data_IF_660991093425
#
_entry.id   IF_660991093425
#
_cell.length_a   1.000
_cell.length_b   1.000
_cell.length_c   1.000
_cell.angle_alpha   90.00
_cell.angle_beta   90.00
_cell.angle_gamma   90.00
#
_symmetry.space_group_name_H-M   'P 1'
#
loop_
_entity.id
_entity.type
_entity.pdbx_description
1 polymer ?
#
# COMPACT_ATOMS: atom_id res chain seq x y z
N UNK A 1 -23.60 -6.39 3.36
CA UNK A 1 -24.14 -5.09 3.10
C UNK A 1 -25.47 -5.55 2.55
N UNK A 2 -26.75 -4.72 2.17
CA UNK A 2 -27.87 -4.69 1.38
C UNK A 2 -27.41 -3.90 -0.37
N UNK A 3 -27.99 -4.17 -0.81
CA UNK A 3 -27.77 -4.23 -2.63
C UNK A 3 -28.09 -2.40 -2.62
N UNK A 4 -29.20 -2.06 -1.86
CA UNK A 4 -29.03 -0.13 -1.97
C UNK A 4 -27.69 0.33 -1.26
N UNK A 5 -27.72 -0.29 0.03
CA UNK A 5 -26.01 0.23 0.68
C UNK A 5 -24.91 0.12 -0.43
N UNK A 6 -24.95 -0.93 -1.04
CA UNK A 6 -23.46 -1.12 -1.90
C UNK A 6 -23.74 0.24 -2.84
N UNK A 7 -25.31 0.67 -3.37
CA UNK A 7 -24.96 1.46 -4.61
C UNK A 7 -25.07 2.63 -4.00
N UNK A 8 -25.29 2.84 -2.97
CA UNK A 8 -25.00 4.46 -2.48
C UNK A 8 -23.68 4.29 -2.10
N UNK A 9 -22.66 3.54 -1.54
CA UNK A 9 -21.21 4.08 -1.38
C UNK A 9 -20.84 3.72 -2.70
N UNK A 10 -21.06 3.13 -3.85
CA UNK A 10 -20.74 3.46 -4.96
C UNK A 10 -20.79 4.58 -5.66
N UNK A 11 -22.46 5.17 -5.78
CA UNK A 11 -22.58 6.67 -6.02
C UNK A 11 -21.67 7.66 -5.21
N UNK A 12 -21.98 7.83 -4.07
CA UNK A 12 -20.77 8.49 -3.19
C UNK A 12 -19.18 8.65 -3.45
N UNK A 13 -18.83 7.32 -3.97
CA UNK A 13 -17.63 7.17 -4.41
C UNK A 13 -16.96 7.92 -5.85
N UNK A 14 -18.49 7.87 -6.54
CA UNK A 14 -18.68 8.59 -7.83
C UNK A 14 -18.35 10.27 -8.08
N UNK A 15 -18.97 10.58 -6.62
CA UNK A 15 -19.43 11.87 -6.44
C UNK A 15 -17.93 12.66 -5.78
N UNK A 16 -17.13 11.73 -5.08
CA UNK A 16 -16.17 12.40 -4.05
C UNK A 16 -15.13 12.46 -5.64
N UNK A 17 -14.89 11.53 -6.38
CA UNK A 17 -13.97 11.44 -7.45
C UNK A 17 -14.19 12.18 -8.49
N UNK A 18 -15.39 12.96 -8.84
CA UNK A 18 -15.83 13.49 -9.53
C UNK A 18 -15.55 15.37 -9.23
N UNK A 19 -15.78 15.37 -7.64
CA UNK A 19 -15.14 16.58 -7.02
C UNK A 19 -13.48 16.92 -6.53
N UNK A 20 -13.05 15.83 -6.12
CA UNK A 20 -11.43 15.76 -6.52
C UNK A 20 -11.03 15.87 -7.41
N UNK A 21 -10.68 15.62 -8.75
CA UNK A 21 -10.81 15.84 -10.24
C UNK A 21 -11.40 17.27 -10.82
N UNK A 22 -12.09 17.18 -10.76
CA UNK A 22 -12.35 19.22 -10.69
C UNK A 22 -11.33 19.67 -10.12
N UNK A 23 -11.30 19.63 -8.42
CA UNK A 23 -9.96 20.45 -7.78
C UNK A 23 -8.57 20.27 -8.54
N UNK A 24 -8.23 19.11 -8.57
CA UNK A 24 -7.08 19.11 -9.66
C UNK A 24 -6.50 18.86 -10.62
N UNK A 25 -7.54 19.05 -11.52
CA UNK A 25 -7.36 19.93 -12.68
C UNK A 25 -7.48 20.85 -12.75
N UNK A 26 -7.88 21.87 -11.66
CA UNK A 26 -7.89 23.40 -11.44
C UNK A 26 -6.72 23.50 -10.66
N UNK A 27 -5.82 22.89 -9.60
CA UNK A 27 -4.69 23.39 -9.44
C UNK A 27 -3.45 22.91 -10.05
N UNK A 28 -3.45 22.07 -11.05
CA UNK A 28 -2.75 21.92 -12.25
C UNK A 28 -2.39 22.82 -13.23
N UNK A 29 -3.55 23.63 -13.24
CA UNK A 29 -3.43 25.04 -14.19
C UNK A 29 -3.01 26.72 -13.13
N UNK A 30 -2.40 26.12 -12.14
CA UNK A 30 -1.97 27.39 -11.13
C UNK A 30 -0.19 27.24 -11.62
N UNK A 31 0.27 28.19 -12.21
CA UNK A 31 1.29 28.36 -12.62
C UNK A 31 1.77 29.49 -11.21
N UNK A 32 2.96 28.72 -10.63
CA UNK A 32 3.76 29.40 -9.45
C UNK A 32 5.41 29.61 -9.99
N UNK A 33 5.33 30.79 -9.78
CA UNK A 33 6.79 30.98 -10.20
C UNK A 33 7.81 31.22 -9.47
N UNK A 34 8.59 30.91 -9.89
CA UNK A 34 9.90 30.38 -8.66
C UNK A 34 10.07 31.40 -7.42
N UNK A 35 10.10 32.60 -7.66
CA UNK A 35 10.08 33.85 -6.67
C UNK A 35 8.96 34.11 -5.68
N UNK A 36 8.19 33.21 -6.00
CA UNK A 36 6.54 33.60 -5.33
C UNK A 36 6.47 32.45 -3.91
N UNK A 37 7.38 32.79 -2.97
CA UNK A 37 7.14 31.63 -1.85
C UNK A 37 5.84 31.43 -1.17
N UNK A 38 4.65 32.08 -0.69
CA UNK A 38 3.37 31.85 -0.04
C UNK A 38 3.04 30.93 -1.35
N UNK A 39 3.22 31.43 -2.55
CA UNK A 39 2.24 31.19 -3.36
C UNK A 39 2.55 29.10 -3.74
N UNK A 40 3.73 29.09 -3.46
CA UNK A 40 4.11 27.80 -3.55
C UNK A 40 4.03 26.90 -2.01
N UNK A 41 4.14 27.77 -1.10
CA UNK A 41 3.62 26.69 -0.29
C UNK A 41 2.07 26.31 -0.09
N UNK A 42 1.39 27.56 -0.53
CA UNK A 42 -0.24 27.01 -1.43
C UNK A 42 -0.57 25.84 -1.76
N UNK A 43 0.33 25.82 -3.00
CA UNK A 43 0.70 24.85 -3.81
C UNK A 43 0.15 23.33 -3.16
N UNK A 44 1.78 23.28 -2.64
CA UNK A 44 2.25 21.98 -1.61
C UNK A 44 0.95 21.53 -0.56
N UNK A 45 0.23 22.83 0.04
CA UNK A 45 -1.23 22.43 0.35
C UNK A 45 -2.30 21.65 -0.05
N UNK A 46 -2.44 22.44 -1.27
CA UNK A 46 -3.79 21.66 -2.58
C UNK A 46 -2.98 20.25 -2.60
N UNK A 47 -1.71 20.03 -2.90
CA UNK A 47 -1.29 18.49 -3.58
C UNK A 47 -1.70 17.73 -2.10
N UNK A 48 -1.37 18.07 -0.71
CA UNK A 48 -1.41 17.30 0.26
C UNK A 48 -2.84 17.08 0.42
N UNK A 49 -3.30 18.09 0.33
CA UNK A 49 -5.30 17.94 0.44
C UNK A 49 -5.52 17.03 -0.79
N UNK A 50 -5.46 17.15 -2.09
CA UNK A 50 -5.85 16.17 -2.84
C UNK A 50 -5.07 15.02 -2.87
N UNK A 51 -3.96 14.52 -2.41
CA UNK A 51 -3.49 13.02 -1.65
C UNK A 51 -4.26 12.88 -0.79
N UNK A 52 -4.52 12.90 0.36
CA UNK A 52 -5.65 12.78 1.09
C UNK A 52 -6.80 12.59 0.65
N UNK A 53 -7.63 13.35 0.11
CA UNK A 53 -8.93 13.09 -0.55
C UNK A 53 -8.62 11.63 -1.76
N UNK A 54 -7.44 11.43 -2.38
CA UNK A 54 -7.59 10.66 -3.23
C UNK A 54 -7.46 9.20 -2.68
N UNK A 55 -6.66 9.20 -1.50
CA UNK A 55 -6.37 8.13 -0.48
C UNK A 55 -7.92 7.54 0.01
N UNK A 56 -8.66 8.51 0.57
CA UNK A 56 -9.95 8.06 1.41
C UNK A 56 -10.93 7.55 0.09
N UNK A 57 -10.81 8.10 -1.39
CA UNK A 57 -11.76 7.73 -2.05
C UNK A 57 -10.90 6.59 -2.69
N UNK A 58 -9.81 6.30 -3.02
CA UNK A 58 -9.35 4.57 -3.00
C UNK A 58 -9.96 3.59 -2.20
N UNK A 59 -9.68 3.83 -1.04
CA UNK A 59 -10.13 2.94 0.17
C UNK A 59 -11.86 2.70 0.04
N UNK A 60 -12.46 3.83 -0.08
CA UNK A 60 -14.33 3.29 -0.74
C UNK A 60 -14.29 2.16 -2.15
N UNK A 61 -13.64 2.81 -3.37
CA UNK A 61 -13.68 2.59 -4.53
C UNK A 61 -13.35 0.87 -3.91
N UNK A 62 -12.02 0.69 -3.39
CA UNK A 62 -11.70 -0.71 -2.57
C UNK A 62 -12.42 -1.52 -2.37
N UNK A 63 -13.60 -1.28 -1.21
CA UNK A 63 -14.57 -1.87 -0.94
C UNK A 63 -15.74 -1.81 -1.56
N UNK A 64 -16.03 -0.92 -2.53
CA UNK A 64 -16.62 -1.34 -3.49
C UNK A 64 -16.61 -2.25 -4.65
N UNK A 65 -15.48 -2.17 -4.84
CA UNK A 65 -14.94 -2.86 -5.88
C UNK A 65 -15.14 -4.62 -5.46
N UNK A 66 -14.32 -5.19 -3.54
CA UNK A 66 -14.56 -6.47 -3.14
C UNK A 66 -16.03 -6.36 -3.02
N UNK A 67 -16.84 -5.79 -3.18
CA UNK A 67 -18.56 -6.01 -2.85
C UNK A 67 -19.15 -6.20 -3.65
N UNK A 68 -18.76 -6.22 -5.19
CA UNK A 68 -19.53 -5.71 -6.57
C UNK A 68 -19.58 -7.56 -7.33
N UNK A 69 -20.45 -8.07 -7.05
CA UNK A 69 -20.22 -9.65 -7.84
C UNK A 69 -21.07 -9.71 -9.23
N UNK A 70 -21.13 -8.17 -9.59
CA UNK A 70 -21.15 -8.19 -11.75
C UNK A 70 -20.07 -8.39 -12.30
N UNK A 71 -19.16 -9.22 -12.98
CA UNK A 71 -18.08 -9.06 -13.40
C UNK A 71 -18.24 -8.00 -14.28
N UNK A 72 -19.25 -7.03 -14.85
CA UNK A 72 -18.78 -6.39 -15.72
C UNK A 72 -18.68 -4.93 -14.85
N UNK A 73 -19.60 -4.44 -13.89
CA UNK A 73 -19.22 -3.25 -12.85
C UNK A 73 -18.40 -3.26 -12.06
N UNK A 74 -17.54 -4.75 -11.74
CA UNK A 74 -16.36 -4.83 -11.02
C UNK A 74 -15.37 -4.50 -11.87
N UNK A 75 -15.22 -4.93 -13.21
CA UNK A 75 -14.03 -4.46 -13.92
C UNK A 75 -13.96 -2.53 -14.23
N UNK A 76 -15.53 -1.73 -14.73
CA UNK A 76 -15.40 -0.45 -14.62
C UNK A 76 -15.17 -0.32 -13.19
N UNK A 77 -15.31 -1.06 -11.62
CA UNK A 77 -15.39 -0.17 -10.74
C UNK A 77 -13.36 -0.46 -10.36
N UNK A 78 -12.81 -1.31 -10.96
CA UNK A 78 -11.51 -1.33 -11.06
C UNK A 78 -11.10 -0.20 -11.50
N UNK A 79 -11.17 -0.15 -13.07
CA UNK A 79 -10.30 0.95 -13.72
C UNK A 79 -10.24 2.21 -13.24
N UNK A 80 -11.66 2.67 -12.46
CA UNK A 80 -12.05 3.67 -12.09
C UNK A 80 -10.66 3.65 -10.47
N UNK A 81 -10.57 2.53 -9.42
CA UNK A 81 -9.82 2.62 -8.58
C UNK A 81 -8.02 2.12 -9.19
N UNK A 82 -7.89 1.90 -10.03
CA UNK A 82 -6.45 1.80 -10.76
C UNK A 82 -6.26 3.17 -11.13
N UNK A 83 -7.06 4.00 -11.68
CA UNK A 83 -6.88 5.19 -12.16
C UNK A 83 -6.70 6.07 -11.03
N UNK A 84 -7.58 6.43 -9.77
CA UNK A 84 -7.33 7.10 -8.69
C UNK A 84 -6.18 6.53 -7.54
N UNK A 85 -5.88 5.24 -8.12
CA UNK A 85 -4.38 4.83 -7.39
C UNK A 85 -3.38 5.09 -7.96
N UNK A 86 -3.48 5.30 -9.14
CA UNK A 86 -2.29 5.97 -10.21
C UNK A 86 -2.00 7.68 -9.81
N UNK A 87 -3.29 8.36 -9.89
CA UNK A 87 -3.04 9.57 -9.57
C UNK A 87 -2.51 10.16 -7.92
N UNK A 88 -2.86 9.34 -6.75
CA UNK A 88 -2.63 9.53 -5.95
C UNK A 88 -1.05 9.03 -5.61
N UNK A 89 -0.37 7.94 -5.92
CA UNK A 89 1.13 7.80 -6.31
C UNK A 89 1.89 9.03 -7.30
N UNK A 90 1.40 9.75 -8.10
CA UNK A 90 1.99 10.43 -8.44
C UNK A 90 1.77 12.02 -7.54
N UNK A 91 0.94 11.98 -6.65
CA UNK A 91 0.38 13.35 -5.91
C UNK A 91 1.76 12.71 -4.78
N UNK A 92 2.16 11.49 -4.70
CA UNK A 92 2.93 11.54 -3.25
C UNK A 92 4.49 11.73 -3.74
N UNK A 93 4.35 11.13 -4.98
CA UNK A 93 5.69 11.16 -6.17
C UNK A 93 5.91 12.83 -5.54
N UNK A 94 4.74 13.94 -6.05
CA UNK A 94 5.19 15.46 -6.58
C UNK A 94 5.75 16.05 -5.07
N UNK A 95 4.74 15.48 -3.50
CA UNK A 95 5.01 15.40 -2.54
C UNK A 95 6.91 15.36 -2.18
N UNK A 96 6.98 14.33 -1.82
CA UNK A 96 8.46 13.51 -1.71
C UNK A 96 9.44 14.05 -2.51
N UNK A 97 9.57 14.82 -3.64
CA UNK A 97 10.29 15.80 -4.52
C UNK A 97 10.45 17.12 -3.78
N UNK A 98 9.58 17.39 -3.30
CA UNK A 98 9.72 18.94 -2.90
C UNK A 98 9.16 19.22 -1.66
N UNK A 99 9.03 18.01 -0.38
CA UNK A 99 9.14 18.32 0.71
C UNK A 99 10.21 17.52 1.43
N UNK A 100 10.65 16.30 0.67
CA UNK A 100 11.32 15.33 1.45
C UNK A 100 10.12 14.16 1.56
N UNK A 101 11.35 13.06 2.25
CA UNK A 101 10.31 11.88 2.86
C UNK A 101 9.30 12.45 3.91
N UNK A 102 9.59 13.18 4.59
CA UNK A 102 8.72 13.40 5.99
C UNK A 102 7.72 14.35 5.45
N UNK A 103 6.53 14.18 4.79
CA UNK A 103 5.47 15.48 4.64
C UNK A 103 4.53 15.38 5.74
N UNK A 104 4.28 16.99 5.76
CA UNK A 104 3.30 16.87 6.74
C UNK A 104 1.72 16.67 6.48
N UNK A 105 1.21 15.77 7.00
CA UNK A 105 -0.01 15.84 6.17
C UNK A 105 -1.57 15.84 7.60
N UNK A 106 -1.00 16.42 8.34
CA UNK A 106 -1.68 16.43 9.58
C UNK A 106 -3.01 17.34 9.92
N UNK A 107 -2.42 18.70 9.03
CA UNK A 107 -4.02 19.92 8.48
C UNK A 107 -5.16 19.06 7.65
N UNK A 108 -4.64 18.36 6.79
CA UNK A 108 -5.51 17.35 5.70
C UNK A 108 -6.25 16.55 5.95
N UNK A 109 -5.43 15.90 7.20
CA UNK A 109 -6.85 14.63 7.97
C UNK A 109 -7.15 15.14 8.90
N UNK A 110 -7.31 16.43 9.79
CA UNK A 110 -8.17 16.75 10.12
C UNK A 110 -9.22 17.13 9.48
N UNK A 111 -9.17 17.68 8.48
CA UNK A 111 -10.21 18.63 7.31
C UNK A 111 -10.73 16.93 7.04
N UNK A 112 -10.31 16.26 6.58
CA UNK A 112 -10.80 15.00 5.97
C UNK A 112 -11.56 14.34 7.17
N UNK A 113 -11.64 14.35 8.73
CA UNK A 113 -11.67 13.55 9.61
C UNK A 113 -10.84 11.87 9.82
N UNK A 114 -9.91 12.02 9.38
CA UNK A 114 -8.72 10.68 9.29
C UNK A 114 -7.85 10.69 10.57
N UNK A 115 -7.67 9.54 11.25
CA UNK A 115 -6.86 9.04 11.89
C UNK A 115 -5.66 8.76 10.95
N UNK A 116 -4.66 8.56 11.77
CA UNK A 116 -3.37 7.65 10.90
C UNK A 116 -3.56 6.55 10.67
N UNK A 117 -4.38 5.56 11.47
CA UNK A 117 -4.53 4.85 11.07
C UNK A 117 -5.65 4.41 9.23
N UNK A 118 -6.05 5.35 8.98
CA UNK A 118 -6.64 6.07 7.82
C UNK A 118 -5.75 6.00 6.53
N UNK A 119 -4.38 6.37 6.92
CA UNK A 119 -3.16 6.76 5.83
C UNK A 119 -2.57 5.44 5.59
N UNK A 120 -2.94 4.10 5.71
CA UNK A 120 -2.82 3.17 5.07
C UNK A 120 -3.07 3.01 3.75
N UNK A 121 -2.32 2.83 2.58
CA UNK A 121 -3.02 2.46 1.58
C UNK A 121 -3.38 1.25 1.26
N UNK A 122 -4.55 1.44 1.09
CA UNK A 122 -5.42 0.16 0.58
C UNK A 122 -4.67 -0.88 -0.95
N UNK A 123 -4.55 -1.79 -0.49
CA UNK A 123 -3.91 -2.95 -1.62
C UNK A 123 -4.91 -3.53 -2.15
N UNK A 124 -5.47 -3.62 -3.10
CA UNK A 124 -6.68 -4.09 -4.00
C UNK A 124 -6.74 -5.65 -4.17
N UNK A 125 -7.58 -6.74 -3.75
CA UNK A 125 -7.53 -8.12 -3.65
C UNK A 125 -6.85 -8.38 -4.75
N UNK A 126 -7.66 -7.73 -6.10
CA UNK A 126 -7.14 -8.52 -7.67
C UNK A 126 -6.10 -8.16 -7.56
N UNK A 127 -5.12 -7.41 -7.34
CA UNK A 127 -3.58 -7.24 -7.33
C UNK A 127 -2.93 -8.85 -6.90
N UNK A 128 -3.40 -9.09 -5.83
CA UNK A 128 -2.96 -10.91 -5.11
C UNK A 128 -3.51 -11.70 -6.27
N UNK A 129 -5.09 -12.01 -6.77
CA UNK A 129 -5.65 -12.73 -7.40
C UNK A 129 -4.96 -12.48 -8.64
N UNK A 130 -4.78 -11.45 -9.68
CA UNK A 130 -3.68 -11.40 -10.66
C UNK A 130 -2.63 -12.28 -10.74
N UNK A 131 -1.80 -11.49 -9.57
CA UNK A 131 -0.72 -12.13 -9.56
C UNK A 131 -0.60 -13.58 -8.88
N UNK A 132 -1.48 -14.18 -8.65
CA UNK A 132 -1.27 -15.47 -7.93
C UNK A 132 -0.86 -17.19 -8.51
N UNK A 133 -0.85 -16.71 -9.74
CA UNK A 133 0.21 -17.65 -10.92
C UNK A 133 1.68 -17.67 -11.01
N UNK A 134 2.28 -16.39 -10.63
CA UNK A 134 3.48 -16.17 -10.78
C UNK A 134 4.03 -15.91 -9.71
N UNK A 135 3.60 -15.46 -8.34
CA UNK A 135 3.46 -15.70 -7.18
C UNK A 135 3.83 -17.27 -6.70
N UNK A 136 2.66 -18.41 -7.05
CA UNK A 136 2.88 -19.20 -7.23
C UNK A 136 4.43 -20.00 -7.68
N UNK A 137 4.34 -19.65 -9.27
CA UNK A 137 5.54 -20.07 -9.75
C UNK A 137 6.75 -19.84 -8.97
N UNK A 138 6.95 -18.51 -8.64
CA UNK A 138 8.13 -18.01 -7.72
C UNK A 138 8.32 -18.59 -6.29
N UNK A 139 7.01 -19.41 -5.90
CA UNK A 139 7.11 -19.90 -4.69
C UNK A 139 8.18 -21.51 -5.06
N UNK A 140 7.29 -21.60 -5.80
CA UNK A 140 7.74 -23.33 -6.73
C UNK A 140 8.97 -23.49 -6.80
N UNK A 141 9.99 -22.23 -7.43
CA UNK A 141 11.36 -22.24 -7.51
C UNK A 141 12.36 -21.88 -6.20
N UNK A 142 11.64 -20.95 -5.58
CA UNK A 142 12.55 -20.89 -4.16
C UNK A 142 12.36 -22.22 -3.42
N UNK A 143 11.34 -22.58 -3.46
CA UNK A 143 11.41 -24.28 -2.43
C UNK A 143 12.36 -25.55 -3.54
N UNK A 144 12.45 -25.46 -4.69
CA UNK A 144 13.33 -25.82 -4.95
C UNK A 144 14.87 -25.36 -4.58
N UNK A 145 14.99 -24.99 -4.97
CA UNK A 145 16.78 -23.59 -4.30
C UNK A 145 16.91 -24.12 -3.24
N UNK A 146 15.47 -24.07 -2.03
CA UNK A 146 15.86 -24.86 -0.65
C UNK A 146 16.25 -25.55 -0.38
N UNK A 147 15.59 -26.79 -0.83
CA UNK A 147 15.66 -28.38 -0.95
C UNK A 147 17.20 -28.55 -1.51
N UNK A 148 17.58 -28.10 -2.66
CA UNK A 148 18.90 -27.92 -3.20
C UNK A 148 19.90 -27.88 -2.59
N UNK A 149 19.77 -26.56 -2.10
CA UNK A 149 21.25 -26.11 -1.18
C UNK A 149 20.71 -27.00 0.48
N UNK A 150 19.89 -27.48 0.93
CA UNK A 150 19.72 -28.29 1.97
C UNK A 150 20.29 -29.33 1.75
N UNK A 151 20.58 -30.34 0.72
CA UNK A 151 20.94 -31.37 0.69
C UNK A 151 22.45 -31.29 -0.36
N UNK A 152 23.08 -30.15 -0.66
CA UNK A 152 24.46 -29.78 -0.82
C UNK A 152 25.20 -29.50 0.78
N UNK A 153 24.56 -29.00 1.72
CA UNK A 153 24.95 -28.91 3.30
C UNK A 153 25.34 -30.11 3.89
N UNK A 154 24.06 -31.16 3.57
CA UNK A 154 24.38 -32.13 4.27
C UNK A 154 25.67 -32.96 3.62
N UNK A 155 25.62 -33.09 2.60
CA UNK A 155 27.02 -33.74 1.51
C UNK A 155 28.66 -33.18 1.94
N UNK A 156 28.31 -32.00 2.25
CA UNK A 156 29.91 -31.36 2.92
C UNK A 156 30.16 -32.00 4.21
N UNK A 157 28.75 -32.17 4.87
CA UNK A 157 29.24 -32.66 5.91
C UNK A 157 29.25 -34.06 6.30
N UNK A 158 30.52 -34.42 5.34
CA UNK A 158 30.96 -36.08 5.77
C UNK A 158 31.28 -36.41 7.18
N UNK A 159 30.85 -37.53 7.44
CA UNK A 159 30.85 -38.40 8.77
C UNK A 159 31.73 -38.09 9.92
N UNK A 160 32.43 -37.26 9.35
CA UNK A 160 33.99 -36.67 10.47
C UNK A 160 33.17 -35.52 11.76
N UNK A 161 32.21 -35.39 11.70
CA UNK A 161 31.89 -34.92 13.03
C UNK A 161 30.76 -35.35 14.17
N UNK A 162 30.37 -36.38 13.38
CA UNK A 162 29.79 -37.34 14.07
C UNK A 162 30.63 -38.04 15.78
N UNK A 163 31.68 -37.95 15.28
CA UNK A 163 32.67 -38.74 16.25
C UNK A 163 32.88 -37.69 17.64
N UNK A 164 32.56 -36.59 17.52
CA UNK A 164 32.30 -35.85 18.99
C UNK A 164 31.22 -36.14 19.42
N UNK A 165 31.45 -37.06 20.63
CA UNK A 165 30.00 -37.48 21.59
C UNK A 165 29.59 -36.33 22.36
N UNK A 166 28.69 -36.31 22.93
CA UNK A 166 28.17 -35.14 23.90
C UNK A 166 29.05 -34.37 24.41
N UNK A 167 29.66 -33.06 23.83
CA UNK A 167 30.16 -31.92 25.55
C UNK A 167 29.23 -32.24 26.92
N UNK A 168 29.30 -33.12 27.72
CA UNK A 168 29.11 -32.65 28.72
C UNK A 168 29.42 -30.93 29.14
N UNK A 169 28.15 -30.46 29.23
CA UNK A 169 27.37 -28.96 29.82
C UNK A 169 27.57 -28.88 31.46
N UNK A 170 28.82 -28.91 31.88
CA UNK A 170 28.78 -28.23 33.09
C UNK A 170 27.78 -27.99 33.62
N UNK A 171 27.42 -29.01 34.97
CA UNK A 171 26.34 -28.24 35.49
C UNK A 171 26.39 -26.81 36.39
N UNK A 172 25.65 -26.15 36.46
CA UNK A 172 26.06 -24.90 37.64
C UNK A 172 25.90 -24.96 38.76
N UNK A 173 26.66 -25.01 39.86
CA UNK A 173 27.08 -25.50 41.40
C UNK A 173 25.64 -24.46 41.85
N UNK A 174 24.33 -25.17 42.21
CA UNK A 174 23.44 -24.27 43.00
C UNK A 174 24.51 -23.70 44.32
N UNK A 175 24.74 -22.94 44.57
CA UNK A 175 25.06 -22.38 45.58
C UNK A 175 24.32 -21.96 46.68
N UNK A 176 24.27 -22.58 48.02
CA UNK A 176 23.01 -22.26 49.21
C UNK A 176 23.49 -21.49 49.75
N UNK A 177 22.59 -20.69 50.54
CA UNK A 177 22.23 -19.90 50.74
C UNK A 177 23.28 -19.31 52.14
#
# INVERSE_FOLDING_TARGET
MSSLTYEDYYQQALEDLAFIWREDVNVTKVRVAAGGRPRYEQLLQYWVSLYIQYLRTAKRLTSVHDAQLQPQKRYDVRTLLDTCLGRMLELRNLLTVNCGEFVKLDDAMLDTKMIPDDLEVPIPRYFVEDAASELQERRRQIAALQAHYKERRWTRLSPRLLLRGPRRVPTPKLVPA
#
